data_IF_094113630118
#
_entry.id   IF_094113630118
#
_cell.length_a   1.000
_cell.length_b   1.000
_cell.length_c   1.000
_cell.angle_alpha   90.00
_cell.angle_beta   90.00
_cell.angle_gamma   90.00
#
_symmetry.space_group_name_H-M   'P 1'
#
loop_
_entity.id
_entity.type
_entity.pdbx_description
1 polymer ?
#
# COMPACT_ATOMS: atom_id res chain seq x y z
N UNK A 1 4.20 15.53 -5.28
CA UNK A 1 2.67 15.03 -4.48
C UNK A 1 4.15 13.88 -3.74
N UNK A 2 3.01 14.17 -2.29
CA UNK A 2 3.98 12.71 -1.62
C UNK A 2 3.38 11.68 -1.47
N UNK A 3 3.73 10.67 -2.27
CA UNK A 3 3.16 9.29 -2.95
C UNK A 3 2.56 8.34 -1.29
N UNK A 4 3.83 8.78 -0.71
CA UNK A 4 3.60 7.85 0.60
C UNK A 4 2.57 8.34 0.92
N UNK A 5 2.44 9.69 1.53
CA UNK A 5 1.35 10.54 2.32
C UNK A 5 -0.26 9.88 1.51
N UNK A 6 -0.42 9.54 -0.03
CA UNK A 6 -1.12 9.46 -0.61
C UNK A 6 -1.90 7.77 -0.36
N UNK A 7 -0.55 6.97 0.25
CA UNK A 7 -1.10 5.30 -0.15
C UNK A 7 -1.05 5.41 1.31
N UNK A 8 -0.57 5.99 2.32
CA UNK A 8 -1.31 5.70 3.72
C UNK A 8 -2.93 6.44 3.75
N UNK A 9 -3.39 7.15 3.18
CA UNK A 9 -4.61 7.87 3.35
C UNK A 9 -5.38 6.51 2.39
N UNK A 10 -4.88 6.01 0.99
CA UNK A 10 -5.56 4.54 0.79
C UNK A 10 -5.56 3.73 1.30
N UNK A 11 -4.36 2.89 2.50
CA UNK A 11 -4.45 2.37 3.05
C UNK A 11 -5.18 2.38 4.00
N UNK A 12 -5.82 3.66 5.02
CA UNK A 12 -6.24 3.84 6.17
C UNK A 12 -7.24 3.50 6.22
N UNK A 13 -8.06 2.91 6.84
CA UNK A 13 -9.76 2.35 7.63
C UNK A 13 -10.96 3.14 6.53
N UNK A 14 -10.37 4.50 6.33
CA UNK A 14 -11.24 5.32 5.66
C UNK A 14 -11.46 4.31 3.97
N UNK A 15 -10.76 3.76 3.13
CA UNK A 15 -10.87 3.36 2.09
C UNK A 15 -10.64 1.31 2.38
N UNK A 16 -9.00 0.66 2.29
CA UNK A 16 -9.06 -0.34 2.08
C UNK A 16 -8.36 -0.91 3.50
N UNK A 17 -7.92 -0.63 4.54
CA UNK A 17 -7.43 -1.01 5.24
C UNK A 17 -7.92 -0.97 6.52
N UNK A 18 -7.10 -1.12 7.80
CA UNK A 18 -8.56 -1.37 9.39
C UNK A 18 -7.30 -0.57 10.38
N UNK A 19 -6.49 0.28 9.98
CA UNK A 19 -6.18 1.11 11.01
C UNK A 19 -6.00 2.97 10.24
N UNK A 20 -5.91 3.45 11.44
CA UNK A 20 -6.29 5.12 11.20
C UNK A 20 -4.55 5.66 11.12
N UNK A 21 -4.96 6.37 10.23
CA UNK A 21 -3.98 7.27 9.26
C UNK A 21 -2.31 7.37 10.28
N UNK A 22 -3.01 7.68 11.43
CA UNK A 22 -2.17 8.11 12.34
C UNK A 22 -1.00 7.20 12.79
N UNK A 23 -1.53 5.65 12.27
CA UNK A 23 -0.40 4.25 13.18
C UNK A 23 0.34 3.72 12.02
N UNK A 24 -0.39 4.55 11.01
CA UNK A 24 0.57 4.28 9.30
C UNK A 24 2.08 5.18 9.38
N UNK A 25 2.68 4.01 9.05
CA UNK A 25 4.24 4.50 8.76
C UNK A 25 4.88 3.41 8.09
N UNK A 26 5.99 3.71 7.58
CA UNK A 26 6.70 3.45 6.18
C UNK A 26 7.76 2.17 6.74
N UNK A 27 7.57 2.29 7.78
CA UNK A 27 8.31 0.86 8.57
C UNK A 27 7.03 -0.50 9.18
N UNK A 28 6.13 -0.04 9.03
CA UNK A 28 5.28 -1.30 9.09
C UNK A 28 4.93 -1.89 8.06
N UNK A 29 5.12 -3.47 8.24
CA UNK A 29 4.78 -4.20 7.40
C UNK A 29 3.50 -4.25 7.18
N UNK A 30 3.02 -4.90 5.89
CA UNK A 30 1.74 -5.14 5.76
C UNK A 30 0.82 -5.89 6.46
N UNK A 31 1.21 -6.98 6.76
CA UNK A 31 0.31 -7.70 7.76
C UNK A 31 0.16 -6.88 9.01
N UNK A 32 1.20 -6.36 9.50
CA UNK A 32 0.85 -5.48 10.73
C UNK A 32 -0.27 -4.71 10.70
N UNK A 33 -0.08 -3.96 9.31
CA UNK A 33 -1.09 -3.12 8.95
C UNK A 33 -2.44 -3.44 8.60
N UNK A 34 -2.71 -5.13 8.74
CA UNK A 34 -3.83 -5.97 9.04
C UNK A 34 -4.07 -6.09 7.29
N UNK A 35 -3.40 -5.99 6.85
CA UNK A 35 -3.80 -6.60 5.11
C UNK A 35 -3.52 -7.82 4.70
N UNK A 36 -4.30 -8.71 4.76
CA UNK A 36 -4.23 -10.24 4.22
C UNK A 36 -4.12 -10.34 2.53
N UNK A 37 -4.04 -11.41 1.74
CA UNK A 37 -3.91 -10.84 0.24
C UNK A 37 -5.00 -11.29 -0.27
N UNK A 38 -6.15 -10.96 0.14
CA UNK A 38 -7.45 -10.08 -0.29
C UNK A 38 -7.35 -8.89 -0.05
N UNK A 39 -7.28 -8.29 0.75
CA UNK A 39 -7.59 -6.93 0.71
C UNK A 39 -6.24 -6.20 0.39
N UNK A 40 -4.96 -7.32 0.09
CA UNK A 40 -3.88 -6.23 -0.77
C UNK A 40 -3.99 -6.52 -2.18
N UNK A 41 -4.75 -7.16 -2.77
CA UNK A 41 -5.03 -7.07 -4.16
C UNK A 41 -6.28 -5.67 -3.91
N UNK A 42 -7.13 -5.75 -3.36
CA UNK A 42 -8.00 -4.34 -3.19
C UNK A 42 -7.00 -2.91 -2.80
N UNK A 43 -6.16 -3.47 -2.83
CA UNK A 43 -5.07 -1.83 -2.35
C UNK A 43 -4.97 -1.93 -3.55
N UNK A 44 -4.16 -2.83 -4.58
CA UNK A 44 -3.53 -2.82 -6.09
C UNK A 44 -4.64 -2.22 -6.75
N UNK A 45 -5.34 -2.68 -6.60
CA UNK A 45 -6.72 -1.87 -7.49
C UNK A 45 -6.80 -0.52 -7.42
N UNK A 46 -6.96 -0.20 -6.08
CA UNK A 46 -6.88 0.83 -6.16
C UNK A 46 -5.83 2.21 -6.68
N UNK A 47 -4.62 1.57 -6.06
CA UNK A 47 -3.61 1.80 -6.55
C UNK A 47 -3.13 2.42 -7.83
N UNK A 48 -3.79 1.54 -8.69
CA UNK A 48 -3.45 1.51 -9.90
C UNK A 48 -4.74 2.52 -10.67
N UNK A 49 -5.77 2.20 -10.02
CA UNK A 49 -7.03 3.74 -10.56
C UNK A 49 -6.37 5.15 -10.14
N UNK A 50 -5.84 5.08 -8.58
CA UNK A 50 -5.88 6.42 -8.06
C UNK A 50 -4.03 7.11 -8.79
N UNK A 51 -3.56 6.22 -9.53
CA UNK A 51 -1.95 6.47 -9.86
C UNK A 51 -2.27 6.57 -10.97
N UNK A 52 -2.58 6.04 -11.69
CA UNK A 52 -3.28 5.34 -13.25
C UNK A 52 -1.66 4.64 -13.91
N UNK A 53 -1.35 3.48 -12.88
CA UNK A 53 -0.12 2.84 -13.44
C UNK A 53 -0.11 1.69 -13.09
N UNK A 54 0.28 0.70 -13.82
CA UNK A 54 0.77 -0.73 -13.82
C UNK A 54 1.35 -0.99 -11.97
N UNK A 55 0.40 -1.74 -11.38
CA UNK A 55 1.12 -2.44 -9.71
C UNK A 55 2.55 -3.63 -10.28
N UNK A 56 3.91 -3.54 -9.87
CA UNK A 56 4.66 -4.34 -10.61
C UNK A 56 3.82 -6.40 -9.94
N UNK A 57 3.93 -7.18 -11.00
CA UNK A 57 3.44 -8.73 -10.79
C UNK A 57 4.44 -8.83 -9.26
N UNK A 58 5.58 -8.72 -9.70
CA UNK A 58 7.17 -9.20 -8.72
C UNK A 58 6.59 -8.34 -6.73
N UNK A 59 5.04 -7.94 -6.79
CA UNK A 59 5.09 -7.37 -5.69
C UNK A 59 3.74 -7.45 -5.04
N UNK A 60 2.91 -8.66 -5.94
CA UNK A 60 1.72 -9.00 -5.95
C UNK A 60 1.60 -10.05 -4.60
N UNK A 61 2.85 -10.99 -4.36
CA UNK A 61 3.27 -11.89 -3.56
C UNK A 61 3.66 -10.89 -2.37
N UNK A 62 2.56 -10.69 -1.66
CA UNK A 62 3.14 -10.03 -0.10
C UNK A 62 3.74 -10.92 0.73
N UNK A 63 5.06 -10.86 1.69
CA UNK A 63 5.99 -11.69 2.60
C UNK A 63 5.47 -10.35 3.62
N UNK A 64 5.20 -11.51 5.02
CA UNK A 64 5.37 -10.72 5.95
C UNK A 64 6.81 -9.66 6.32
N UNK A 65 7.40 -9.68 5.73
CA UNK A 65 8.77 -8.75 6.03
C UNK A 65 8.39 -7.67 4.96
N UNK A 66 7.23 -7.22 4.12
CA UNK A 66 6.91 -6.44 2.75
C UNK A 66 6.23 -5.20 4.24
N UNK A 67 7.44 -3.87 3.94
CA UNK A 67 7.00 -2.96 4.36
C UNK A 67 6.13 -1.98 3.60
N UNK A 68 5.52 -0.91 4.27
CA UNK A 68 4.78 0.43 3.30
C UNK A 68 5.59 0.83 2.80
N UNK A 69 6.93 1.29 2.79
CA UNK A 69 7.67 2.13 2.63
C UNK A 69 8.73 1.19 1.41
N UNK A 70 8.51 -0.09 1.07
CA UNK A 70 8.64 -0.79 0.30
C UNK A 70 7.88 -0.69 -1.22
N UNK A 71 6.47 -1.05 -0.77
CA UNK A 71 5.36 -0.33 -1.79
C UNK A 71 5.63 1.15 -2.29
N UNK A 72 5.87 2.08 -1.11
CA UNK A 72 6.14 3.48 -1.70
C UNK A 72 7.21 3.63 -2.77
N UNK A 73 7.89 3.13 -2.23
CA UNK A 73 9.47 3.13 -3.34
C UNK A 73 9.59 2.65 -4.55
N UNK A 74 8.51 1.90 -4.91
CA UNK A 74 8.06 1.19 -6.13
C UNK A 74 7.09 1.36 -6.87
N UNK A 75 6.33 2.54 -6.34
CA UNK A 75 5.30 3.05 -6.87
C UNK A 75 5.39 4.42 -7.54
N UNK A 76 6.42 5.31 -6.41
CA UNK A 76 7.24 6.22 -6.84
C UNK A 76 8.47 5.97 -8.05
N UNK A 77 8.35 4.86 -8.53
CA UNK A 77 9.68 4.50 -9.67
C UNK A 77 8.26 4.29 -11.20
N UNK A 78 7.11 4.44 -10.62
CA UNK A 78 6.76 4.19 -12.19
C UNK A 78 5.74 5.14 -12.59
N UNK A 79 6.17 6.57 -11.71
CA UNK A 79 5.31 7.70 -11.64
C UNK A 79 5.65 8.75 -11.94
#
# INVERSE_FOLDING_TARGET
MNITNELFELMSQRHCGVLPLEDIHENLTMFEAGFDSLRFMELVVLIEEHFSIEFPDDLLDITSTTTIGDIALRINQQV
#
